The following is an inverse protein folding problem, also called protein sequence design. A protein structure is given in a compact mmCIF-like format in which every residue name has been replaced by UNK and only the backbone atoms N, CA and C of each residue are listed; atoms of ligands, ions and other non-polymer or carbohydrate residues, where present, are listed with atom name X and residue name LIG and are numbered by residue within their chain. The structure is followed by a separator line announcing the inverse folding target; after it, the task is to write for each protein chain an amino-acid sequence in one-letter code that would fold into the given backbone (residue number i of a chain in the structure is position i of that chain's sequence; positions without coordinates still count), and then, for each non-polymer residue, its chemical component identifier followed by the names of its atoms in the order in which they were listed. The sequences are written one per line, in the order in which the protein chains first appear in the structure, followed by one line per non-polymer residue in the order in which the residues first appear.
data_IF_952685326209
#
_entry.id   IF_952685326209
#
_cell.length_a   1.000
_cell.length_b   1.000
_cell.length_c   1.000
_cell.angle_alpha   90.00
_cell.angle_beta   90.00
_cell.angle_gamma   90.00
#
_symmetry.space_group_name_H-M   'P 1'
#
loop_
_entity.id
_entity.type
_entity.pdbx_description
1 polymer ?
#
# COMPACT_ATOMS: atom_id res chain seq x y z
N UNK A 1 6.77 -3.19 0.91
CA UNK A 1 6.26 -2.63 -0.89
C UNK A 1 5.01 -3.80 -0.95
N UNK A 2 4.56 -3.81 -2.19
CA UNK A 2 3.35 -4.95 -2.75
C UNK A 2 3.30 -4.61 -3.55
N UNK A 3 3.28 -5.22 -4.96
CA UNK A 3 2.61 -4.99 -6.30
C UNK A 3 0.83 -4.84 -6.15
N UNK A 4 0.28 -4.47 -7.24
CA UNK A 4 -1.02 -4.62 -7.18
C UNK A 4 -1.22 -5.18 -8.58
N UNK A 5 -1.66 -6.36 -7.91
CA UNK A 5 -2.10 -7.10 -9.16
C UNK A 5 -1.06 -7.28 -10.28
N UNK A 6 -1.26 -7.91 -11.58
CA UNK A 6 -0.47 -7.57 -13.09
C UNK A 6 -0.29 -5.67 -13.45
N UNK A 7 0.16 -4.62 -12.57
CA UNK A 7 0.12 -3.42 -12.72
C UNK A 7 1.29 -2.73 -12.70
N UNK A 8 1.89 -1.61 -13.03
CA UNK A 8 2.72 -0.76 -13.01
C UNK A 8 2.33 -0.24 -11.43
N UNK A 9 1.36 -0.47 -10.80
CA UNK A 9 1.72 0.14 -9.70
C UNK A 9 1.94 -0.76 -8.04
N UNK A 10 2.22 0.06 -7.31
CA UNK A 10 3.11 -0.37 -5.97
C UNK A 10 2.03 0.06 -4.78
N UNK A 11 1.85 -0.40 -3.82
CA UNK A 11 1.90 0.24 -2.24
C UNK A 11 2.92 0.01 -1.30
N UNK A 12 3.15 1.19 -1.23
CA UNK A 12 4.29 1.07 -0.33
C UNK A 12 4.15 1.51 1.09
N UNK A 13 4.18 1.11 2.03
CA UNK A 13 3.88 1.20 3.58
C UNK A 13 5.69 2.05 3.88
N UNK A 14 5.57 2.79 4.81
CA UNK A 14 7.12 3.51 5.32
C UNK A 14 6.48 3.05 7.03
N UNK A 15 7.80 3.57 7.72
CA UNK A 15 8.17 2.94 9.40
C UNK A 15 6.76 4.29 9.75
N UNK A 16 6.66 5.04 9.31
CA UNK A 16 5.71 6.42 9.75
C UNK A 16 4.52 5.78 9.73
N UNK A 17 3.82 4.79 9.15
CA UNK A 17 2.53 4.25 9.03
C UNK A 17 1.93 4.81 7.75
N UNK A 18 2.41 5.65 6.72
CA UNK A 18 1.97 5.98 5.75
C UNK A 18 2.33 5.25 4.25
N UNK A 19 1.09 4.95 3.60
CA UNK A 19 0.96 4.05 2.62
C UNK A 19 0.81 4.93 1.39
N UNK A 20 1.82 4.92 0.53
CA UNK A 20 2.24 5.71 -0.68
C UNK A 20 1.43 4.92 -1.37
N UNK A 21 1.11 4.87 -2.64
CA UNK A 21 0.33 4.93 -4.10
C UNK A 21 1.50 5.08 -5.07
N UNK A 22 2.07 4.11 -5.37
CA UNK A 22 3.43 4.72 -6.52
C UNK A 22 3.01 3.91 -8.31
N UNK A 23 3.90 4.93 -8.99
CA UNK A 23 3.67 4.01 -10.16
C UNK A 23 5.34 3.85 -10.01
N UNK A 24 5.58 2.47 -10.56
CA UNK A 24 7.43 2.07 -10.99
C UNK A 24 7.67 1.57 -12.78
N UNK A 25 8.19 1.89 -13.07
CA UNK A 25 8.85 1.34 -14.09
C UNK A 25 10.09 1.83 -14.59
N UNK A 26 10.83 1.33 -15.56
CA UNK A 26 12.39 1.90 -15.91
C UNK A 26 13.19 3.08 -16.18
N UNK A 27 11.64 3.91 -16.25
CA UNK A 27 11.80 5.50 -16.02
C UNK A 27 12.48 6.16 -14.49
N UNK A 28 12.19 5.37 -13.66
CA UNK A 28 11.98 5.57 -12.13
C UNK A 28 10.27 5.67 -11.78
N UNK A 29 10.35 6.36 -10.74
CA UNK A 29 9.72 6.64 -9.51
C UNK A 29 8.93 7.67 -9.76
N UNK A 30 7.40 7.41 -9.54
CA UNK A 30 6.15 8.74 -9.56
C UNK A 30 5.37 8.28 -8.48
N UNK A 31 5.34 8.92 -7.28
CA UNK A 31 4.25 9.18 -6.07
C UNK A 31 3.02 9.24 -6.84
N UNK A 32 2.38 8.80 -6.72
CA UNK A 32 0.78 9.33 -6.87
C UNK A 32 -0.04 9.69 -5.57
N UNK A 33 0.09 8.92 -4.62
CA UNK A 33 -0.62 9.72 -3.28
C UNK A 33 0.08 9.13 -2.32
N UNK A 34 -0.23 10.04 -1.10
CA UNK A 34 0.52 9.26 0.00
C UNK A 34 -0.44 9.45 1.51
N UNK A 35 -0.96 8.62 2.14
CA UNK A 35 -1.91 8.65 3.14
C UNK A 35 -1.66 7.87 4.42
N UNK A 36 -1.37 8.64 5.92
CA UNK A 36 -1.29 8.01 7.25
C UNK A 36 -2.73 7.23 7.49
N UNK A 37 -2.36 5.92 7.31
CA UNK A 37 -3.28 4.98 7.35
C UNK A 37 -3.09 3.72 8.98
N UNK A 38 -2.06 4.24 9.05
CA UNK A 38 -1.89 3.77 10.30
C UNK A 38 -0.77 4.27 11.21
N UNK A 39 -0.31 3.86 12.57
CA UNK A 39 0.63 4.30 13.68
C UNK A 39 1.91 3.36 12.94
N UNK A 40 3.04 4.54 13.93
CA UNK A 40 4.13 3.48 13.13
C UNK A 40 4.11 2.21 13.33
N UNK A 41 4.87 1.49 12.06
CA UNK A 41 5.15 0.33 12.15
C UNK A 41 6.70 -0.29 10.92
N UNK A 42 6.76 -1.13 11.73
CA UNK A 42 8.01 -1.96 10.66
C UNK A 42 7.63 -3.20 10.16
N UNK A 43 6.39 -3.67 10.35
CA UNK A 43 5.50 -4.58 9.38
C UNK A 43 5.48 -4.38 8.06
N UNK A 44 5.41 -5.96 7.29
CA UNK A 44 5.58 -5.42 6.05
C UNK A 44 3.75 -5.74 5.27
N UNK A 45 3.59 -4.71 4.40
CA UNK A 45 1.97 -4.35 3.86
C UNK A 45 1.90 -5.86 2.85
N UNK A 46 0.53 -6.26 3.26
CA UNK A 46 0.32 -7.31 2.29
C UNK A 46 -0.84 -6.73 0.98
N UNK A 47 -1.10 -7.59 -0.41
CA UNK A 47 -1.84 -7.21 -1.22
C UNK A 47 -2.47 -8.59 -1.55
N UNK A 48 -4.33 -8.20 -1.43
CA UNK A 48 -5.05 -9.20 -1.40
C UNK A 48 -6.52 -8.69 -1.28
N UNK A 49 -7.32 -9.38 -2.70
CA UNK A 49 -8.69 -9.01 -3.06
C UNK A 49 -8.41 -7.50 -3.35
N UNK A 50 -7.80 -6.75 -4.21
CA UNK A 50 -8.37 -5.17 -3.94
C UNK A 50 -7.80 -4.23 -3.13
N UNK A 51 -7.37 -4.86 -2.09
CA UNK A 51 -7.08 -4.41 -0.71
C UNK A 51 -5.65 -4.54 -0.31
N UNK A 52 -4.91 -3.47 0.33
CA UNK A 52 -3.72 -3.64 1.11
C UNK A 52 -3.94 -3.49 2.54
N UNK A 53 -3.02 -4.53 3.44
CA UNK A 53 -3.45 -4.76 4.13
C UNK A 53 -2.12 -4.46 5.37
N UNK A 54 -2.58 -3.55 6.16
CA UNK A 54 -1.44 -3.18 6.92
C UNK A 54 -1.42 -3.69 8.60
N UNK A 55 -0.40 -3.22 9.41
CA UNK A 55 -0.54 -3.47 10.74
C UNK A 55 0.55 -3.05 11.36
N UNK A 56 0.52 -2.71 12.38
CA UNK A 56 0.83 -2.11 13.62
C UNK A 56 0.88 -3.39 15.08
N UNK A 57 1.57 -3.07 16.01
CA UNK A 57 1.59 -4.17 17.31
C UNK A 57 0.19 -4.30 17.99
N UNK A 58 -0.56 -3.37 17.51
CA UNK A 58 -1.73 -3.35 18.33
C UNK A 58 -3.47 -3.17 17.35
N UNK A 59 -3.11 -2.86 16.00
CA UNK A 59 -4.02 -2.81 15.06
C UNK A 59 -3.54 -3.38 13.52
N UNK A 60 -4.80 -3.70 12.52
CA UNK A 60 -4.81 -4.19 12.00
C UNK A 60 -5.37 -3.72 10.63
N UNK A 61 -5.55 -3.26 9.87
CA UNK A 61 -6.36 -2.15 8.78
C UNK A 61 -6.22 -3.10 7.10
N UNK A 62 -7.81 -3.04 6.71
CA UNK A 62 -7.51 -3.13 5.32
C UNK A 62 -7.67 -2.19 4.38
N UNK A 63 -6.99 -1.52 3.38
CA UNK A 63 -7.46 -0.37 2.66
C UNK A 63 -7.68 -0.74 1.41
N UNK A 64 -8.47 -0.43 1.00
CA UNK A 64 -9.47 -0.63 -0.50
C UNK A 64 -8.54 0.10 -1.25
N UNK A 65 -7.72 -0.13 -2.40
CA UNK A 65 -7.08 0.47 -3.31
C UNK A 65 -7.15 0.08 -4.79
N UNK A 66 -7.86 -0.83 -5.06
CA UNK A 66 -8.50 -1.22 -6.31
C UNK A 66 -10.23 -1.31 -5.76
N UNK A 67 -11.31 -0.93 -6.36
CA UNK A 67 -12.47 -0.57 -6.28
C UNK A 67 -12.70 -2.11 -6.61
N UNK A 68 -13.56 -3.15 -6.05
CA UNK A 68 -13.71 -4.60 -6.29
C UNK A 68 -14.34 -4.04 -7.85
N UNK A 69 -14.95 -4.81 -8.58
CA UNK A 69 -16.07 -4.87 -9.36
C UNK A 69 -17.11 -5.70 -8.86
N UNK A 70 -17.80 -4.56 -8.45
CA UNK A 70 -19.53 -5.33 -8.09
C UNK A 70 -20.22 -5.76 -9.46
#
# INVERSE_FOLDING_TARGET
MVWLGDTDRAGVLNSDGELLMVRLSPRGYQEISRTRVIGSTWAHPAYAWGCVYVRNDDTIACIEVVPARR
#
